data_IF_704758681003
#
_entry.id   IF_704758681003
#
_cell.length_a   1.000
_cell.length_b   1.000
_cell.length_c   1.000
_cell.angle_alpha   90.00
_cell.angle_beta   90.00
_cell.angle_gamma   90.00
#
_symmetry.space_group_name_H-M   'P 1'
#
loop_
_entity.id
_entity.type
_entity.pdbx_description
1 polymer ?
#
# COMPACT_ATOMS: atom_id res chain seq x y z
N UNK A 1 2.47 -23.48 12.89
CA UNK A 1 2.60 -22.48 13.38
C UNK A 1 3.68 -21.94 12.42
N UNK A 2 3.34 -20.77 11.58
CA UNK A 2 4.02 -19.99 10.38
C UNK A 2 5.16 -19.48 11.56
N UNK A 3 6.22 -19.30 11.83
CA UNK A 3 7.43 -18.58 12.81
C UNK A 3 7.34 -17.06 12.19
N UNK A 4 6.74 -16.31 12.68
CA UNK A 4 6.57 -14.64 12.80
C UNK A 4 8.14 -14.25 12.25
N UNK A 5 8.46 -13.47 11.73
CA UNK A 5 9.85 -12.79 11.72
C UNK A 5 10.08 -11.75 12.71
N UNK A 6 11.56 -11.47 12.72
CA UNK A 6 11.39 -10.24 13.62
C UNK A 6 11.31 -9.06 12.84
N UNK A 7 11.25 -8.72 11.41
CA UNK A 7 10.48 -7.84 10.93
C UNK A 7 9.79 -7.35 10.74
N UNK A 8 8.54 -8.85 10.05
CA UNK A 8 6.91 -8.99 10.62
C UNK A 8 6.89 -8.57 12.02
N UNK A 9 7.01 -9.20 12.88
CA UNK A 9 6.82 -8.69 14.62
C UNK A 9 7.20 -7.34 14.84
N UNK A 10 8.15 -6.45 14.47
CA UNK A 10 8.31 -5.15 14.15
C UNK A 10 7.11 -3.89 13.82
N UNK A 11 6.83 -4.84 12.60
CA UNK A 11 5.94 -3.94 11.55
C UNK A 11 4.21 -4.45 12.18
N UNK A 12 4.07 -5.64 12.79
CA UNK A 12 2.71 -5.63 13.50
C UNK A 12 2.75 -4.50 14.94
N UNK A 13 4.42 -4.67 15.60
CA UNK A 13 4.07 -3.52 16.86
C UNK A 13 4.08 -2.26 15.83
N UNK A 14 4.38 -1.95 14.66
CA UNK A 14 4.27 -0.65 14.70
C UNK A 14 2.65 -0.47 14.00
N UNK A 15 2.35 -0.86 13.32
CA UNK A 15 0.47 -1.30 13.36
C UNK A 15 0.00 -0.73 14.60
N UNK A 16 -0.24 -2.08 15.25
CA UNK A 16 -1.27 -1.94 16.82
C UNK A 16 -0.45 -0.25 17.32
N UNK A 17 0.27 -0.07 17.44
CA UNK A 17 0.95 1.40 18.08
C UNK A 17 0.38 2.80 17.11
N UNK A 18 -0.50 2.47 16.04
CA UNK A 18 -0.91 3.19 15.41
C UNK A 18 -2.52 3.05 14.83
N UNK A 19 -3.02 2.24 15.94
CA UNK A 19 -4.29 2.07 16.62
C UNK A 19 -4.89 0.97 15.39
N UNK A 20 -4.33 0.26 14.05
CA UNK A 20 -5.02 -0.69 13.47
C UNK A 20 -4.01 -2.35 13.51
N UNK A 21 -5.24 -2.98 13.48
CA UNK A 21 -4.70 -4.41 12.85
C UNK A 21 -3.81 -5.03 11.59
N UNK A 22 -2.97 -5.40 12.32
CA UNK A 22 -1.66 -5.58 10.94
C UNK A 22 -2.13 -6.32 9.55
N UNK A 23 -3.20 -7.30 10.34
CA UNK A 23 -4.17 -7.87 8.98
C UNK A 23 -5.22 -6.86 7.88
N UNK A 24 -5.87 -5.71 8.71
CA UNK A 24 -6.22 -4.91 7.87
C UNK A 24 -5.37 -4.07 6.90
N UNK A 25 -4.21 -3.82 7.67
CA UNK A 25 -3.16 -3.15 6.98
C UNK A 25 -2.90 -3.67 5.47
N UNK A 26 -2.80 -5.00 5.89
CA UNK A 26 -1.98 -6.17 4.92
C UNK A 26 -3.02 -6.49 3.78
N UNK A 27 -4.42 -6.60 4.01
CA UNK A 27 -5.31 -6.89 3.33
C UNK A 27 -5.82 -5.68 2.08
N UNK A 28 -6.37 -4.85 2.88
CA UNK A 28 -6.46 -3.33 2.39
C UNK A 28 -5.39 -2.98 1.47
N UNK A 29 -4.23 -3.03 1.58
CA UNK A 29 -2.77 -2.49 0.64
C UNK A 29 -2.84 -3.33 -0.04
N UNK A 30 -2.91 -4.71 0.30
CA UNK A 30 -2.90 -5.85 -0.61
C UNK A 30 -3.94 -5.26 -1.88
N UNK A 31 -5.16 -5.09 -1.50
CA UNK A 31 -6.21 -5.49 -2.43
C UNK A 31 -6.20 -3.83 -3.58
N UNK A 32 -5.34 -2.60 -2.70
CA UNK A 32 -5.15 -1.62 -3.11
C UNK A 32 -4.12 -1.24 -3.86
N UNK A 33 -2.65 -2.25 -3.84
CA UNK A 33 -1.65 -2.36 -4.66
C UNK A 33 -2.35 -3.31 -6.02
N UNK A 34 -2.75 -4.46 -5.53
CA UNK A 34 -3.18 -5.12 -6.96
C UNK A 34 -4.24 -4.47 -8.16
N UNK A 35 -4.89 -3.50 -7.55
CA UNK A 35 -6.41 -3.15 -8.00
C UNK A 35 -5.24 -1.69 -9.12
N UNK A 36 -4.33 -0.73 -8.43
CA UNK A 36 -3.23 0.06 -8.92
C UNK A 36 -2.63 -0.58 -9.66
N UNK A 37 -2.04 -1.82 -9.48
CA UNK A 37 -1.16 -2.63 -10.59
C UNK A 37 -1.67 -2.97 -11.96
N UNK A 38 -3.24 -3.11 -12.17
CA UNK A 38 -4.03 -3.52 -12.97
C UNK A 38 -4.12 -2.49 -13.62
N UNK A 39 -4.42 -1.35 -13.27
CA UNK A 39 -4.80 -0.12 -13.91
C UNK A 39 -3.10 0.43 -14.60
N UNK A 40 -2.25 0.11 -14.17
CA UNK A 40 -0.80 0.38 -14.62
C UNK A 40 -0.61 -0.35 -16.30
N UNK A 41 -0.80 -2.38 -15.92
CA UNK A 41 -0.78 -2.74 -16.95
C UNK A 41 -1.68 -2.49 -18.11
N UNK A 42 -2.65 -2.20 -17.68
CA UNK A 42 -3.94 -1.69 -18.89
C UNK A 42 -3.65 -0.16 -19.03
N UNK A 43 -2.57 0.30 -19.17
CA UNK A 43 -2.20 2.15 -19.21
C UNK A 43 -3.73 2.48 -18.93
N UNK A 44 -4.31 1.87 -18.32
CA UNK A 44 -5.66 2.44 -17.84
C UNK A 44 -5.71 3.34 -16.26
N UNK A 45 -4.57 4.35 -16.44
CA UNK A 45 -5.01 5.44 -15.59
C UNK A 45 -6.40 5.98 -16.63
N UNK A 46 -7.13 5.71 -16.58
CA UNK A 46 -8.36 6.91 -17.05
C UNK A 46 -8.33 8.05 -16.82
N UNK A 47 -7.55 8.74 -16.97
CA UNK A 47 -7.68 10.44 -16.60
C UNK A 47 -9.46 10.48 -16.99
N UNK A 48 -9.74 10.28 -15.79
CA UNK A 48 -11.18 10.68 -15.70
C UNK A 48 -11.30 12.08 -15.86
N UNK A 49 -12.59 12.30 -17.16
CA UNK A 49 -12.62 13.59 -17.70
C UNK A 49 -13.33 14.32 -16.97
N UNK A 50 -12.81 14.44 -15.87
CA UNK A 50 -13.53 15.31 -14.23
C UNK A 50 -12.53 16.65 -14.32
N UNK A 51 -13.14 17.63 -14.00
CA UNK A 51 -13.06 18.73 -13.66
C UNK A 51 -11.71 18.90 -12.52
N UNK A 52 -10.66 19.56 -12.57
CA UNK A 52 -9.79 19.18 -11.73
C UNK A 52 -9.91 19.95 -10.21
N UNK A 53 -11.01 20.23 -9.77
CA UNK A 53 -11.85 20.62 -8.64
C UNK A 53 -12.43 19.85 -8.08
N UNK A 54 -12.70 18.64 -8.99
CA UNK A 54 -13.92 17.58 -8.44
C UNK A 54 -12.69 16.06 -8.27
N UNK A 55 -12.01 16.61 -8.94
CA UNK A 55 -10.40 15.52 -8.39
C UNK A 55 -9.33 15.38 -7.57
N UNK A 56 -9.61 16.72 -6.83
CA UNK A 56 -8.76 17.39 -5.78
C UNK A 56 -9.83 17.36 -4.16
N UNK A 57 -11.23 17.47 -4.87
CA UNK A 57 -12.24 16.70 -3.66
C UNK A 57 -12.66 15.42 -3.65
N UNK A 58 -12.44 14.49 -4.40
CA UNK A 58 -12.32 13.42 -4.97
C UNK A 58 -11.11 12.44 -3.72
N UNK A 59 -10.09 12.90 -3.97
CA UNK A 59 -8.41 12.74 -3.73
C UNK A 59 -8.67 12.66 -1.83
N UNK A 60 -8.95 14.00 -1.40
CA UNK A 60 -9.06 14.20 -0.23
C UNK A 60 -10.06 13.59 0.69
N UNK A 61 -11.80 13.01 -0.05
CA UNK A 61 -12.71 11.85 0.34
C UNK A 61 -11.99 10.64 0.73
N UNK A 62 -10.85 10.25 -0.60
CA UNK A 62 -10.45 8.79 -0.59
C UNK A 62 -9.21 8.73 0.48
N UNK A 63 -8.46 9.71 0.81
CA UNK A 63 -7.58 9.39 2.01
C UNK A 63 -8.41 9.52 3.46
N UNK A 64 -9.80 10.33 3.57
CA UNK A 64 -10.56 10.20 4.31
C UNK A 64 -10.99 9.17 4.70
N UNK A 65 -11.63 8.18 3.92
CA UNK A 65 -12.38 6.87 3.59
C UNK A 65 -11.14 5.75 3.46
N UNK A 66 -9.83 5.91 3.40
CA UNK A 66 -8.93 5.01 3.68
C UNK A 66 -7.91 5.09 5.24
N UNK A 67 -8.31 6.34 5.85
CA UNK A 67 -7.90 6.88 7.27
C UNK A 67 -8.66 5.96 8.05
N UNK A 68 -9.88 6.22 7.93
CA UNK A 68 -11.46 5.51 8.41
C UNK A 68 -10.98 4.30 8.25
N UNK A 69 -11.31 3.59 7.50
CA UNK A 69 -11.21 1.94 6.78
C UNK A 69 -9.95 1.64 7.64
N UNK A 70 -8.73 1.38 7.58
CA UNK A 70 -7.63 1.32 8.34
C UNK A 70 -7.58 1.01 10.03
N UNK A 71 -8.45 1.51 10.43
CA UNK A 71 -9.09 1.68 11.82
C UNK A 71 -10.02 0.72 12.54
N UNK A 72 -11.42 0.22 11.05
CA UNK A 72 -12.09 -0.32 11.53
C UNK A 72 -11.98 -1.70 11.35
N UNK A 73 -12.47 -2.58 11.86
CA UNK A 73 -12.32 -4.05 11.52
C UNK A 73 -12.88 -4.56 10.05
N UNK A 74 -12.11 -5.24 8.97
CA UNK A 74 -12.08 -5.74 7.78
C UNK A 74 -13.50 -5.91 7.52
N UNK A 75 -14.11 -6.80 8.49
CA UNK A 75 -15.88 -7.47 7.91
C UNK A 75 -16.72 -6.23 8.12
N UNK A 76 -16.42 -5.32 9.01
CA UNK A 76 -17.36 -4.00 9.18
C UNK A 76 -17.38 -2.84 8.10
N UNK A 77 -16.08 -2.44 7.14
CA UNK A 77 -16.01 -1.39 6.39
C UNK A 77 -15.85 -2.36 5.12
N UNK A 78 -16.39 -2.99 4.69
CA UNK A 78 -16.56 -4.17 3.33
C UNK A 78 -17.14 -2.93 2.22
N UNK A 79 -18.24 -1.83 2.35
CA UNK A 79 -18.63 -1.20 1.58
C UNK A 79 -17.83 0.02 1.24
N UNK A 80 -17.31 0.81 2.12
CA UNK A 80 -15.99 1.50 2.06
C UNK A 80 -15.10 0.95 1.31
N UNK A 81 -14.40 -0.50 1.85
CA UNK A 81 -13.32 -1.00 0.81
C UNK A 81 -13.89 -1.20 -0.97
N UNK A 82 -15.07 -1.09 -1.18
CA UNK A 82 -15.43 -1.35 -2.23
C UNK A 82 -15.41 0.05 -3.06
N UNK A 83 -15.76 0.90 -2.35
CA UNK A 83 -15.59 2.78 -3.09
C UNK A 83 -14.67 3.14 -3.03
N UNK A 84 -13.60 2.82 -2.25
CA UNK A 84 -12.28 3.06 -2.23
C UNK A 84 -11.59 1.98 -3.53
N UNK A 85 -11.62 1.18 -3.38
CA UNK A 85 -11.30 -0.02 -4.80
C UNK A 85 -11.47 0.38 -5.48
N UNK A 86 -12.83 0.65 -6.00
CA UNK A 86 -13.04 1.45 -6.97
C UNK A 86 -12.48 2.65 -7.58
N UNK A 87 -12.48 3.79 -6.42
CA UNK A 87 -11.67 5.41 -6.38
C UNK A 87 -10.26 4.78 -6.85
N UNK A 88 -9.71 3.85 -6.40
CA UNK A 88 -7.88 3.54 -6.11
C UNK A 88 -7.50 3.30 -8.47
N UNK A 89 -8.72 2.66 -8.72
CA UNK A 89 -9.12 2.21 -10.15
C UNK A 89 -9.02 3.73 -11.19
N UNK A 90 -9.73 4.51 -10.98
CA UNK A 90 -10.37 5.83 -11.38
C UNK A 90 -8.92 6.87 -11.33
N UNK A 91 -8.46 6.93 -9.95
CA UNK A 91 -7.14 7.76 -10.05
C UNK A 91 -6.12 7.41 -9.83
N UNK A 92 -5.25 8.51 -9.97
CA UNK A 92 -3.73 8.25 -10.19
C UNK A 92 -3.24 8.57 -8.34
N UNK A 93 -4.18 8.11 -7.28
CA UNK A 93 -3.93 8.20 -6.08
C UNK A 93 -2.52 7.50 -5.65
N UNK A 94 -1.74 7.01 -6.00
CA UNK A 94 -0.29 6.38 -5.33
C UNK A 94 0.41 7.01 -5.91
N UNK A 95 0.21 7.85 -6.72
CA UNK A 95 1.05 9.09 -7.92
C UNK A 95 2.03 9.99 -6.97
N UNK A 96 0.93 10.69 -6.19
CA UNK A 96 1.51 11.44 -5.36
C UNK A 96 2.40 11.09 -4.12
N UNK A 97 1.68 10.35 -2.83
CA UNK A 97 2.24 9.86 -2.10
C UNK A 97 3.69 8.46 -2.40
N UNK A 98 3.67 8.40 -3.80
CA UNK A 98 4.55 7.02 -3.88
C UNK A 98 5.77 7.14 -3.71
N UNK A 99 6.75 8.85 -3.85
CA UNK A 99 8.23 8.82 -3.48
C UNK A 99 8.00 9.14 -2.32
N UNK A 100 7.62 9.40 -1.12
CA UNK A 100 7.35 9.11 -0.01
C UNK A 100 7.50 8.22 0.39
N UNK A 101 6.18 7.37 0.04
CA UNK A 101 5.95 5.96 0.69
C UNK A 101 7.30 4.64 0.34
N UNK A 102 7.90 4.98 -0.67
CA UNK A 102 8.87 4.44 -1.18
C UNK A 102 10.00 4.82 -0.46
N UNK A 103 10.65 6.29 0.09
CA UNK A 103 11.74 6.55 0.25
C UNK A 103 11.39 6.13 1.81
N UNK A 104 10.23 5.95 2.68
CA UNK A 104 10.01 5.80 3.99
C UNK A 104 10.20 4.15 4.72
N UNK A 105 9.96 3.89 3.05
CA UNK A 105 10.17 2.23 3.01
C UNK A 105 11.84 2.08 3.16
N UNK A 106 12.30 2.35 2.03
CA UNK A 106 14.08 2.12 2.00
C UNK A 106 14.92 2.56 3.38
N UNK A 107 14.28 3.59 4.54
CA UNK A 107 15.01 3.88 5.80
C UNK A 107 14.44 2.88 7.03
N UNK A 108 13.50 1.86 6.50
CA UNK A 108 13.18 0.77 7.25
C UNK A 108 14.56 -0.25 7.20
N UNK A 109 15.13 0.01 8.36
CA UNK A 109 16.44 -0.92 8.22
C UNK A 109 16.96 -1.87 7.31
N UNK A 110 17.53 -3.00 7.14
CA UNK A 110 18.12 -3.61 6.27
C UNK A 110 17.54 -4.20 5.78
N UNK A 111 15.86 -4.42 5.73
CA UNK A 111 14.94 -5.35 5.00
C UNK A 111 14.35 -3.78 4.15
N UNK A 112 14.14 -2.85 4.46
CA UNK A 112 13.78 -1.49 3.84
C UNK A 112 14.15 -1.64 2.27
N UNK A 113 14.94 -1.68 1.95
CA UNK A 113 15.84 -2.05 0.14
C UNK A 113 15.12 -2.70 -0.23
N UNK A 114 14.87 -4.26 0.00
CA UNK A 114 14.34 -5.38 -0.20
C UNK A 114 12.74 -5.27 -0.30
N UNK A 115 12.05 -4.49 0.68
CA UNK A 115 10.62 -4.12 0.53
C UNK A 115 10.03 -3.27 -0.46
N UNK A 116 10.90 -2.28 -0.74
CA UNK A 116 11.04 -1.63 -2.13
C UNK A 116 11.00 -2.35 -3.12
N UNK A 117 12.02 -3.05 -3.46
CA UNK A 117 12.76 -3.72 -4.81
C UNK A 117 11.21 -4.73 -4.76
N UNK A 118 10.56 -5.04 -3.71
CA UNK A 118 9.16 -6.36 -4.06
C UNK A 118 8.17 -5.27 -4.49
N UNK A 119 8.12 -4.17 -3.63
CA UNK A 119 6.78 -3.36 -4.55
C UNK A 119 6.66 -2.62 -5.67
N UNK A 120 8.06 -2.35 -6.20
CA UNK A 120 8.49 -1.74 -7.34
C UNK A 120 8.32 -2.73 -8.60
N UNK A 121 8.76 -3.39 -8.24
CA UNK A 121 8.66 -5.20 -9.16
C UNK A 121 7.02 -5.86 -9.64
N UNK A 122 6.70 -6.10 -8.14
CA UNK A 122 5.21 -6.27 -8.32
C UNK A 122 4.14 -5.65 -8.66
N UNK A 123 4.26 -4.39 -8.37
CA UNK A 123 3.12 -3.58 -8.28
C UNK A 123 3.08 -2.60 -9.04
N UNK A 124 4.79 -1.87 -8.96
CA UNK A 124 4.73 -0.41 -9.80
C UNK A 124 5.03 -0.41 -11.48
N UNK A 125 5.29 -1.53 -11.87
CA UNK A 125 5.80 -1.73 -12.86
C UNK A 125 4.70 -2.64 -14.05
N UNK A 126 4.74 -1.95 -15.04
CA UNK A 126 4.17 -2.92 -16.51
C UNK A 126 4.88 -4.59 -16.59
N UNK A 127 6.21 -4.52 -16.50
CA UNK A 127 6.91 -5.54 -16.87
C UNK A 127 7.38 -6.44 -15.17
N UNK A 128 5.89 -7.12 -14.68
CA UNK A 128 6.12 -7.31 -13.49
C UNK A 128 7.16 -8.71 -13.27
N UNK A 129 7.90 -8.98 -12.48
CA UNK A 129 9.04 -10.09 -12.50
C UNK A 129 8.09 -11.37 -11.50
N UNK A 130 8.25 -12.31 -12.08
CA UNK A 130 7.77 -13.81 -11.33
C UNK A 130 8.16 -13.60 -9.44
N UNK A 131 7.63 -14.28 -8.81
CA UNK A 131 8.41 -13.81 -7.79
C UNK A 131 9.64 -15.25 -7.54
N UNK A 132 9.61 -16.49 -8.58
CA UNK A 132 10.58 -17.12 -8.74
C UNK A 132 11.88 -16.34 -9.14
N UNK A 133 11.83 -15.33 -10.02
CA UNK A 133 13.04 -14.70 -10.82
C UNK A 133 13.37 -13.47 -9.57
N UNK A 134 12.65 -12.80 -8.97
CA UNK A 134 12.69 -11.98 -8.00
C UNK A 134 13.54 -12.67 -6.93
N UNK A 135 12.93 -13.84 -6.49
CA UNK A 135 13.73 -14.47 -5.71
C UNK A 135 15.46 -14.81 -5.62
N UNK A 136 15.33 -15.52 -6.89
CA UNK A 136 16.70 -15.79 -7.44
C UNK A 136 17.80 -14.23 -7.19
N UNK A 137 16.99 -13.32 -8.03
CA UNK A 137 18.11 -12.06 -7.83
C UNK A 137 18.11 -11.22 -6.81
N UNK A 138 17.32 -11.76 -5.75
CA UNK A 138 16.99 -11.34 -4.58
C UNK A 138 18.35 -12.65 -2.96
N UNK A 139 18.80 -13.49 -3.87
CA UNK A 139 19.51 -14.39 -3.50
C UNK A 139 18.53 -14.97 -1.89
N UNK A 140 16.86 -14.83 -2.03
CA UNK A 140 16.09 -15.74 -1.16
C UNK A 140 15.86 -17.13 -2.26
N UNK A 141 15.15 -17.68 -1.27
CA UNK A 141 13.75 -19.14 -1.81
C UNK A 141 12.49 -18.27 -1.94
N UNK A 142 11.89 -18.99 -2.62
CA UNK A 142 10.19 -18.00 -2.81
C UNK A 142 9.41 -17.73 -1.70
N UNK A 143 9.47 -19.18 -0.84
CA UNK A 143 8.30 -19.42 0.59
C UNK A 143 8.97 -17.97 1.24
N UNK A 144 10.33 -17.69 1.03
CA UNK A 144 11.08 -16.60 2.31
C UNK A 144 10.85 -15.10 1.42
N UNK A 145 10.89 -15.02 0.20
CA UNK A 145 10.05 -14.33 -0.70
C UNK A 145 8.82 -13.78 -0.35
N UNK A 146 8.10 -14.32 -0.15
CA UNK A 146 6.56 -14.76 -0.33
C UNK A 146 6.28 -13.82 0.90
N UNK A 147 6.98 -14.27 2.43
CA UNK A 147 6.99 -13.64 3.42
C UNK A 147 7.47 -12.37 3.58
N UNK A 148 8.70 -11.59 2.92
CA UNK A 148 9.09 -10.41 3.01
C UNK A 148 8.23 -9.69 2.11
N UNK A 149 7.45 -10.31 0.90
CA UNK A 149 6.22 -9.43 0.41
C UNK A 149 4.76 -9.06 1.32
N UNK A 150 4.72 -9.99 2.25
CA UNK A 150 3.73 -9.53 3.18
C UNK A 150 4.08 -8.49 4.35
N UNK A 151 5.22 -8.47 4.22
CA UNK A 151 6.02 -7.49 5.67
C UNK A 151 5.82 -5.86 4.24
N UNK A 152 6.45 -6.76 3.33
CA UNK A 152 6.62 -5.14 2.85
C UNK A 152 5.13 -4.35 2.13
N UNK A 153 4.12 -5.28 1.77
CA UNK A 153 3.06 -4.92 1.55
C UNK A 153 1.85 -3.98 3.06
N UNK A 154 2.25 -4.19 4.41
CA UNK A 154 2.30 -4.16 5.48
C UNK A 154 2.84 -2.78 6.01
N UNK A 155 3.91 -2.67 5.60
CA UNK A 155 5.02 -1.53 5.78
C UNK A 155 5.13 -0.21 4.72
N UNK A 156 4.04 -0.71 3.83
CA UNK A 156 3.81 0.61 2.87
C UNK A 156 2.50 0.97 3.09
N UNK A 157 1.37 -0.07 3.66
CA UNK A 157 0.40 0.78 4.27
C UNK A 157 0.60 1.33 5.51
N UNK A 158 1.18 1.14 6.23
CA UNK A 158 2.45 1.89 7.40
C UNK A 158 2.42 3.67 6.84
N UNK A 159 3.24 3.50 5.40
CA UNK A 159 3.81 4.42 5.24
C UNK A 159 2.58 5.31 4.35
N UNK A 160 1.70 4.73 3.57
CA UNK A 160 0.63 5.55 3.43
C UNK A 160 -0.26 6.07 4.19
N UNK A 161 -0.37 5.37 5.22
CA UNK A 161 -1.15 5.93 6.42
C UNK A 161 -0.41 7.12 6.95
N UNK A 162 0.50 7.23 6.81
CA UNK A 162 1.23 8.43 8.17
C UNK A 162 1.34 9.53 6.86
N UNK A 163 1.32 9.56 5.46
CA UNK A 163 1.52 10.59 4.25
C UNK A 163 -0.27 10.61 4.11
N UNK A 164 -1.64 10.28 4.43
CA UNK A 164 -2.45 10.54 3.97
C UNK A 164 -2.72 11.23 5.70
N UNK A 165 -2.44 11.05 6.79
CA UNK A 165 -2.42 11.37 7.96
C UNK A 165 -2.46 13.14 8.47
N UNK A 166 -0.99 13.10 7.56
CA UNK A 166 -0.18 14.24 7.42
C UNK A 166 -0.75 15.53 7.02
N UNK A 167 -1.13 15.10 5.85
CA UNK A 167 -1.84 15.77 4.60
C UNK A 167 -3.49 16.28 5.21
N UNK A 168 -3.95 15.05 6.16
CA UNK A 168 -5.51 15.80 6.36
C UNK A 168 -5.33 16.31 7.50
N UNK A 169 -4.12 16.92 8.69
CA UNK A 169 -3.96 17.54 9.31
C UNK A 169 -3.33 18.41 8.49
N UNK A 170 -2.63 19.16 7.74
CA UNK A 170 -2.19 20.44 7.31
C UNK A 170 -3.55 21.18 6.32
N UNK A 171 -4.77 19.98 5.82
CA UNK A 171 -5.80 20.20 5.48
C UNK A 171 -6.58 20.82 6.14
N UNK A 172 -6.53 20.57 7.58
CA UNK A 172 -7.64 21.30 8.58
C UNK A 172 -6.78 22.38 9.41
N UNK A 173 -5.96 22.68 9.31
CA UNK A 173 -4.93 24.08 9.53
C UNK A 173 -5.61 25.17 8.53
#
# INVERSE_FOLDING_TARGET
>A
MKRISKDEEGINIICEGMGFDPKVAYELTKMMLEQYSRSVVAGKILSSMTKASDQEKNKRQMRKDFLEIMKLPIEESKEMQRKLLWQVSEYEWLEAPKNYVLEGMQDYGNSGPIYVSIINNRYMTKDKKTMVVLANELGFSVASLENKKREAIKLFGIMMYRYAAKLEEEDTE
#
